data_IF_766857267837
#
_entry.id   IF_766857267837
#
_cell.length_a   1.000
_cell.length_b   1.000
_cell.length_c   1.000
_cell.angle_alpha   90.00
_cell.angle_beta   90.00
_cell.angle_gamma   90.00
#
_symmetry.space_group_name_H-M   'P 1'
#
loop_
_entity.id
_entity.type
_entity.pdbx_description
1 polymer ?
#
# COMPACT_ATOMS: atom_id res chain seq x y z
N UNK A 1 20.96 7.64 -8.36
CA UNK A 1 19.81 6.83 -8.79
C UNK A 1 20.01 6.52 -10.13
N UNK A 2 20.07 4.84 -10.38
CA UNK A 2 20.42 4.20 -11.75
C UNK A 2 18.92 4.79 -11.81
N UNK A 3 19.09 4.88 -13.58
CA UNK A 3 17.55 5.37 -13.89
C UNK A 3 17.48 3.77 -14.38
N UNK A 4 15.97 3.32 -14.06
CA UNK A 4 15.85 1.86 -14.45
C UNK A 4 15.63 2.03 -16.16
N UNK A 5 15.62 1.29 -16.82
CA UNK A 5 15.88 1.34 -18.21
C UNK A 5 14.65 1.60 -18.86
N UNK A 6 13.47 0.65 -18.38
CA UNK A 6 12.45 0.50 -18.79
C UNK A 6 11.35 1.81 -18.38
N UNK A 7 11.65 2.30 -17.72
CA UNK A 7 10.84 4.22 -16.99
C UNK A 7 11.91 5.12 -17.61
N UNK A 8 13.19 5.13 -18.33
CA UNK A 8 13.52 6.27 -18.50
C UNK A 8 13.17 7.35 -19.58
N UNK A 9 12.71 8.52 -19.66
CA UNK A 9 12.28 9.55 -20.86
C UNK A 9 12.98 9.32 -22.08
N UNK A 10 12.56 9.56 -23.39
CA UNK A 10 13.01 9.29 -24.41
C UNK A 10 14.13 10.43 -24.72
N UNK A 11 15.20 10.45 -25.67
CA UNK A 11 16.29 11.52 -25.63
C UNK A 11 15.30 12.24 -26.43
N UNK A 12 15.72 14.07 -25.95
CA UNK A 12 15.17 15.02 -25.90
C UNK A 12 13.86 15.46 -25.46
N UNK A 13 13.48 14.71 -24.83
CA UNK A 13 12.21 15.08 -24.39
C UNK A 13 12.39 16.14 -22.52
N UNK A 14 11.97 16.90 -22.55
CA UNK A 14 12.11 17.27 -21.17
C UNK A 14 11.24 16.51 -19.92
N UNK A 15 12.37 16.30 -18.89
CA UNK A 15 12.03 15.36 -18.13
C UNK A 15 10.35 15.74 -17.10
N UNK A 16 10.27 16.89 -16.89
CA UNK A 16 9.31 17.13 -16.29
C UNK A 16 7.85 16.93 -17.54
N UNK A 17 8.26 17.18 -18.83
CA UNK A 17 7.17 17.18 -19.51
C UNK A 17 6.84 15.63 -19.77
N UNK A 18 7.63 14.88 -19.81
CA UNK A 18 7.87 13.34 -20.16
C UNK A 18 6.85 12.62 -18.83
N UNK A 19 7.18 12.99 -17.96
CA UNK A 19 6.86 12.75 -16.46
C UNK A 19 5.14 13.09 -15.88
N UNK A 20 4.93 14.14 -16.38
CA UNK A 20 3.73 14.98 -16.37
C UNK A 20 2.61 13.99 -17.55
N UNK A 21 2.64 13.84 -18.81
CA UNK A 21 2.36 13.29 -19.69
C UNK A 21 1.90 11.79 -19.43
N UNK A 22 3.09 11.40 -18.99
CA UNK A 22 2.94 10.02 -18.69
C UNK A 22 2.35 9.88 -17.33
N UNK A 23 2.36 10.76 -16.46
CA UNK A 23 1.40 10.71 -15.01
C UNK A 23 -0.08 10.52 -15.72
N UNK A 24 -0.48 11.28 -16.41
CA UNK A 24 -2.31 11.86 -17.21
C UNK A 24 -2.39 10.45 -17.55
N UNK A 25 -1.69 9.94 -18.94
CA UNK A 25 -1.73 8.31 -19.79
C UNK A 25 -1.72 7.39 -19.04
N UNK A 26 -1.17 7.21 -17.62
CA UNK A 26 -1.29 5.99 -16.89
C UNK A 26 -2.70 6.05 -16.17
N UNK A 27 -3.15 7.37 -16.03
CA UNK A 27 -3.94 7.50 -15.29
C UNK A 27 -5.57 7.41 -16.61
N UNK A 28 -5.23 7.79 -16.92
CA UNK A 28 -6.18 7.44 -18.47
C UNK A 28 -6.14 6.29 -18.40
N UNK A 29 -5.49 5.20 -18.93
CA UNK A 29 -5.12 3.79 -19.19
C UNK A 29 -5.13 2.87 -17.61
N UNK A 30 -6.54 2.74 -17.34
CA UNK A 30 -6.69 1.67 -16.04
C UNK A 30 -6.12 0.46 -15.98
N UNK A 31 -4.86 0.48 -16.71
CA UNK A 31 -4.30 -1.29 -17.22
C UNK A 31 -2.23 -0.50 -17.16
N UNK A 32 -2.27 0.16 -16.83
CA UNK A 32 -0.41 0.56 -16.25
C UNK A 32 -0.45 0.07 -14.74
N UNK A 33 0.56 -0.79 -14.52
CA UNK A 33 1.32 -0.92 -13.30
C UNK A 33 1.27 0.51 -12.19
N UNK A 34 0.73 -0.35 -10.75
CA UNK A 34 0.76 1.23 -9.96
C UNK A 34 2.19 1.49 -9.67
N UNK A 35 3.15 0.26 -9.82
CA UNK A 35 4.49 0.49 -9.34
C UNK A 35 5.14 1.76 -10.40
N UNK A 36 4.83 1.83 -11.75
CA UNK A 36 5.15 2.59 -13.11
C UNK A 36 4.75 4.30 -12.34
N UNK A 37 3.82 4.54 -11.89
CA UNK A 37 3.08 5.36 -11.13
C UNK A 37 3.56 5.95 -9.95
N UNK A 38 4.21 5.11 -9.42
CA UNK A 38 5.01 5.07 -7.97
C UNK A 38 6.25 5.47 -8.64
N UNK A 39 6.83 5.03 -9.51
CA UNK A 39 8.22 5.64 -10.13
C UNK A 39 8.00 6.84 -10.59
N UNK A 40 7.29 7.26 -11.37
CA UNK A 40 6.87 8.78 -11.51
C UNK A 40 6.70 9.54 -10.64
N UNK A 41 5.36 9.56 -9.54
CA UNK A 41 5.54 10.32 -8.07
C UNK A 41 6.84 10.66 -7.83
N UNK A 42 7.60 9.36 -7.52
CA UNK A 42 8.97 9.17 -6.76
C UNK A 42 9.91 10.04 -7.94
N UNK A 43 10.07 10.20 -8.83
CA UNK A 43 10.99 11.04 -10.04
C UNK A 43 10.47 12.45 -9.80
N UNK A 44 8.75 12.47 -9.73
CA UNK A 44 8.28 13.82 -9.65
C UNK A 44 9.03 14.89 -8.58
N UNK A 45 8.23 13.78 -7.58
CA UNK A 45 9.11 14.98 -5.71
C UNK A 45 10.54 14.84 -5.74
N UNK A 46 11.62 14.11 -6.26
CA UNK A 46 12.75 13.86 -5.48
C UNK A 46 13.36 14.70 -6.41
N UNK A 47 13.31 15.48 -7.66
CA UNK A 47 13.92 15.64 -8.63
C UNK A 47 13.25 16.92 -9.03
N UNK A 48 11.89 17.53 -8.02
CA UNK A 48 11.44 18.98 -7.63
C UNK A 48 10.27 18.97 -9.24
N UNK A 49 10.33 18.06 -9.80
CA UNK A 49 10.26 18.20 -11.35
C UNK A 49 8.85 19.17 -11.48
N UNK A 50 7.57 19.42 -10.64
CA UNK A 50 6.79 20.02 -10.22
C UNK A 50 6.98 21.33 -10.73
N UNK A 51 7.92 22.26 -10.05
CA UNK A 51 8.17 23.20 -10.15
C UNK A 51 8.43 23.87 -12.02
N UNK A 52 8.79 23.09 -12.49
CA UNK A 52 8.69 23.05 -14.01
C UNK A 52 7.56 23.54 -14.33
N UNK A 53 6.40 23.07 -14.02
CA UNK A 53 4.86 23.33 -13.93
C UNK A 53 4.39 24.59 -13.61
N UNK A 54 4.81 25.00 -12.41
CA UNK A 54 4.94 26.14 -12.01
C UNK A 54 4.06 25.86 -10.49
N UNK A 55 3.98 24.73 -10.28
CA UNK A 55 3.75 24.24 -9.11
C UNK A 55 4.40 24.62 -7.97
N UNK A 56 4.26 24.94 -6.85
CA UNK A 56 5.05 25.51 -5.45
C UNK A 56 5.57 24.00 -4.71
N UNK A 57 4.51 23.26 -4.87
CA UNK A 57 5.29 21.90 -3.94
C UNK A 57 4.49 20.38 -4.64
N UNK A 58 4.44 19.28 -4.42
CA UNK A 58 4.52 17.79 -5.06
C UNK A 58 2.73 17.97 -4.22
N UNK A 59 2.14 18.41 -3.00
CA UNK A 59 1.03 18.29 -3.52
C UNK A 59 0.02 19.33 -4.00
N UNK A 60 1.00 20.25 -4.13
CA UNK A 60 0.12 21.03 -5.26
C UNK A 60 0.03 20.43 -6.78
N UNK A 61 1.35 19.81 -7.22
CA UNK A 61 0.89 19.13 -8.42
C UNK A 61 0.17 18.15 -8.57
N UNK A 62 -0.05 16.70 -7.56
CA UNK A 62 -0.54 15.92 -7.55
C UNK A 62 -2.19 16.52 -7.31
N UNK A 63 -2.88 17.39 -7.16
CA UNK A 63 -3.92 17.94 -6.79
C UNK A 63 -4.18 18.84 -8.44
N UNK A 64 -3.77 18.89 -9.14
CA UNK A 64 -3.78 19.25 -10.28
C UNK A 64 -4.73 18.14 -11.47
N UNK A 65 -5.79 19.22 -12.15
CA UNK A 65 -6.92 18.66 -12.05
C UNK A 65 -6.99 17.44 -13.42
N UNK A 66 -5.72 17.49 -14.17
CA UNK A 66 -5.57 16.64 -15.41
C UNK A 66 -4.58 15.38 -14.62
N UNK A 67 -4.06 15.51 -13.20
CA UNK A 67 -3.21 14.89 -12.71
C UNK A 67 -4.36 13.60 -11.75
N UNK A 68 -5.18 14.97 -11.02
CA UNK A 68 -5.89 14.34 -9.87
C UNK A 68 -5.66 13.15 -9.15
N UNK A 69 -4.56 13.10 -8.19
CA UNK A 69 -3.93 11.88 -7.58
C UNK A 69 -4.32 12.64 -5.95
N UNK A 70 -5.10 11.51 -5.04
CA UNK A 70 -5.35 11.54 -4.12
C UNK A 70 -3.72 11.86 -3.37
N UNK A 71 -3.97 12.47 -2.00
CA UNK A 71 -2.27 12.69 -1.63
C UNK A 71 -1.95 11.00 -0.60
N UNK A 72 -3.19 10.96 -0.24
CA UNK A 72 -3.18 8.99 0.72
C UNK A 72 -2.94 8.11 -0.65
N UNK A 73 -3.17 8.32 -1.51
CA UNK A 73 -2.86 7.75 -2.72
C UNK A 73 -1.16 7.76 -3.20
N UNK A 74 -1.24 8.51 -3.46
CA UNK A 74 -0.04 9.42 -3.83
C UNK A 74 1.67 8.44 -2.86
N UNK A 75 1.37 9.10 -1.47
CA UNK A 75 2.06 8.88 -0.28
C UNK A 75 2.24 7.31 -0.17
N UNK A 76 1.18 6.92 -0.54
CA UNK A 76 1.13 5.12 -1.00
C UNK A 76 1.82 4.23 -1.54
N UNK A 77 1.94 5.08 -3.01
CA UNK A 77 2.70 4.18 -4.13
C UNK A 77 4.23 4.93 -3.59
N UNK A 78 4.27 6.19 -2.90
CA UNK A 78 5.60 5.81 -3.13
C UNK A 78 6.57 5.62 -1.55
N UNK A 79 5.49 4.88 -0.69
CA UNK A 79 5.97 4.15 0.10
C UNK A 79 6.81 3.05 0.12
N UNK A 80 5.51 2.49 -0.59
CA UNK A 80 5.48 0.92 -1.50
C UNK A 80 7.09 0.75 -2.13
N UNK A 81 6.72 2.12 -3.57
CA UNK A 81 8.22 1.98 -4.23
C UNK A 81 10.20 1.98 -3.13
N UNK A 82 9.88 2.84 -2.08
CA UNK A 82 10.71 3.44 -1.56
C UNK A 82 11.21 1.86 -0.13
N UNK A 83 9.89 0.95 -0.04
CA UNK A 83 10.26 0.11 0.87
C UNK A 83 10.62 -1.00 -0.56
N UNK A 84 10.11 -1.41 -1.04
CA UNK A 84 10.31 -2.53 -2.09
C UNK A 84 11.59 -2.59 -3.00
N UNK A 85 11.40 -1.35 -3.48
CA UNK A 85 12.34 -1.13 -4.70
C UNK A 85 13.66 -0.67 -4.24
N UNK A 86 14.00 0.66 -3.30
CA UNK A 86 14.84 1.23 -2.97
C UNK A 86 15.57 1.52 -1.47
N UNK A 87 14.71 0.88 -0.50
CA UNK A 87 15.36 -0.39 0.37
C UNK A 87 15.99 -1.65 0.54
N UNK A 88 14.97 -2.37 -0.19
CA UNK A 88 14.95 -4.19 -0.27
C UNK A 88 15.53 -4.39 -1.86
N UNK A 89 15.55 -3.53 -2.61
CA UNK A 89 16.63 -3.35 -3.89
C UNK A 89 15.59 -4.70 -4.86
N UNK A 90 14.04 -4.77 -4.46
CA UNK A 90 13.61 -6.18 -5.40
C UNK A 90 13.31 -5.44 -6.80
N UNK A 91 13.80 -6.12 -7.48
CA UNK A 91 13.05 -6.16 -8.98
C UNK A 91 11.69 -5.37 -9.30
N UNK A 92 11.83 -4.43 -10.18
CA UNK A 92 10.61 -3.30 -10.02
C UNK A 92 9.22 -4.56 -10.64
N UNK A 93 9.67 -5.86 -11.64
CA UNK A 93 8.85 -6.57 -12.18
C UNK A 93 8.17 -7.06 -11.83
N UNK A 94 8.82 -7.84 -10.90
CA UNK A 94 8.85 -8.69 -9.51
C UNK A 94 7.85 -8.18 -8.72
N UNK A 95 7.94 -6.97 -8.10
CA UNK A 95 7.33 -6.20 -7.53
C UNK A 95 5.91 -5.72 -7.86
N UNK A 96 5.47 -5.75 -9.17
CA UNK A 96 4.33 -4.95 -9.99
C UNK A 96 3.27 -6.39 -10.29
N UNK A 97 3.98 -7.55 -9.76
CA UNK A 97 3.12 -8.71 -9.93
C UNK A 97 1.82 -8.74 -8.40
N UNK A 98 2.62 -7.85 -7.88
CA UNK A 98 1.37 -7.88 -6.27
C UNK A 98 1.11 -6.82 -6.55
N UNK A 99 -0.44 -6.91 -6.49
CA UNK A 99 -1.34 -5.56 -5.97
C UNK A 99 -0.49 -4.36 -4.65
N UNK A 100 -0.77 -3.39 -5.06
CA UNK A 100 0.16 -2.14 -4.61
C UNK A 100 -0.47 -2.22 -2.96
N UNK A 101 -1.74 -2.20 -3.00
CA UNK A 101 -2.65 -2.30 -1.33
C UNK A 101 -2.11 -3.53 -0.81
N UNK A 102 -1.91 -4.59 -1.01
CA UNK A 102 -1.43 -6.09 -0.32
C UNK A 102 0.20 -5.33 0.39
N UNK A 103 0.85 -4.87 -0.47
CA UNK A 103 2.37 -4.05 -0.16
C UNK A 103 2.23 -3.04 0.47
N UNK A 104 1.34 -2.29 0.36
CA UNK A 104 1.34 -1.16 1.32
C UNK A 104 0.66 -1.37 2.99
N UNK A 105 -0.09 -2.54 3.40
CA UNK A 105 -0.60 -2.87 4.18
C UNK A 105 0.72 -3.88 5.18
N UNK A 106 1.12 -3.98 3.88
CA UNK A 106 2.73 -5.18 4.99
C UNK A 106 3.83 -4.14 5.01
N UNK A 107 4.02 -2.92 4.05
CA UNK A 107 4.89 -2.20 4.32
C UNK A 107 5.32 -1.89 5.90
N UNK A 108 4.48 -1.35 6.40
CA UNK A 108 4.93 -1.25 8.14
C UNK A 108 5.20 -2.48 8.95
N UNK A 109 5.55 -3.59 8.83
CA UNK A 109 5.98 -4.75 9.16
C UNK A 109 6.96 -5.12 8.98
N UNK A 110 7.50 -4.71 7.71
CA UNK A 110 8.71 -5.09 7.23
C UNK A 110 9.84 -4.43 7.97
N UNK A 111 10.99 -5.49 8.20
CA UNK A 111 12.14 -5.03 8.94
C UNK A 111 13.00 -5.91 7.94
N UNK A 112 14.23 -5.60 8.43
CA UNK A 112 15.31 -6.01 7.58
C UNK A 112 15.56 -7.58 7.12
N UNK A 113 14.99 -8.51 8.69
CA UNK A 113 15.01 -10.01 8.39
C UNK A 113 14.28 -10.64 8.25
N UNK A 114 13.06 -9.95 8.23
CA UNK A 114 12.08 -10.68 7.64
C UNK A 114 11.30 -10.01 6.24
N UNK A 115 11.92 -9.31 5.43
CA UNK A 115 11.66 -8.85 3.92
C UNK A 115 11.08 -9.39 3.11
N UNK A 116 12.31 -10.55 3.22
CA UNK A 116 11.61 -11.69 1.68
C UNK A 116 10.29 -12.43 2.64
N UNK A 117 10.33 -12.91 3.79
CA UNK A 117 8.79 -13.10 3.82
C UNK A 117 7.59 -12.97 4.10
N UNK A 118 7.71 -11.53 3.99
CA UNK A 118 7.18 -10.39 4.19
C UNK A 118 6.43 -10.28 2.53
N UNK A 119 7.10 -10.62 1.56
CA UNK A 119 7.29 -10.40 0.63
C UNK A 119 5.92 -11.50 -0.13
N UNK A 120 6.90 -12.90 0.46
CA UNK A 120 5.95 -14.22 -0.25
C UNK A 120 4.18 -14.02 0.26
N UNK A 121 4.43 -13.45 1.57
CA UNK A 121 3.25 -13.81 2.33
C UNK A 121 1.81 -12.96 1.71
N UNK A 122 2.81 -11.68 1.03
CA UNK A 122 2.01 -10.44 0.11
C UNK A 122 1.82 -10.97 -1.36
N UNK A 123 2.42 -12.40 -1.87
CA UNK A 123 2.27 -12.83 -3.07
C UNK A 123 1.03 -14.36 -2.35
N UNK A 124 1.27 -14.73 -1.70
CA UNK A 124 0.45 -15.85 -1.20
C UNK A 124 -0.75 -15.24 -0.58
N UNK A 125 -0.78 -14.57 0.13
CA UNK A 125 -1.88 -14.32 1.48
C UNK A 125 -3.17 -13.43 0.98
N UNK A 126 -3.96 -13.62 1.17
CA UNK A 126 -5.16 -12.76 1.04
C UNK A 126 -5.31 -11.36 1.49
N UNK A 127 -6.12 -10.03 0.68
CA UNK A 127 -6.06 -8.54 1.78
C UNK A 127 -6.40 -8.83 3.39
N UNK A 128 -6.83 -9.67 2.98
CA UNK A 128 -7.95 -9.63 4.84
C UNK A 128 -7.10 -10.35 5.80
N UNK A 129 -6.40 -11.36 5.48
CA UNK A 129 -5.52 -12.06 6.22
C UNK A 129 -4.12 -11.09 6.15
N UNK A 130 -3.25 -10.58 5.41
CA UNK A 130 -2.52 -9.29 6.01
C UNK A 130 -3.28 -8.58 6.68
N UNK A 131 -4.24 -7.98 6.41
CA UNK A 131 -4.84 -7.29 7.56
C UNK A 131 -4.50 -7.92 8.66
N UNK A 132 -4.99 -9.03 8.94
CA UNK A 132 -4.74 -9.62 10.24
C UNK A 132 -3.43 -9.54 10.80
N UNK A 133 -2.63 -10.43 10.27
CA UNK A 133 -1.30 -10.19 10.25
C UNK A 133 -0.76 -8.83 11.14
N UNK A 134 -1.18 -7.47 10.49
CA UNK A 134 -0.95 -6.50 10.80
C UNK A 134 -1.55 -5.91 12.26
N UNK A 135 -2.50 -6.24 12.49
CA UNK A 135 -3.49 -5.94 13.91
C UNK A 135 -2.94 -6.73 14.79
N UNK A 136 -2.25 -8.18 14.48
CA UNK A 136 -1.64 -8.63 15.72
C UNK A 136 -0.35 -8.35 15.78
N UNK A 137 0.64 -7.98 15.01
CA UNK A 137 1.81 -7.30 15.29
C UNK A 137 1.34 -6.10 15.58
N UNK A 138 0.62 -4.98 15.40
CA UNK A 138 0.07 -3.90 16.10
C UNK A 138 0.00 -4.04 17.95
N UNK A 139 -1.10 -5.29 17.91
CA UNK A 139 -1.82 -5.46 19.45
C UNK A 139 -0.21 -6.00 20.27
N UNK A 140 0.22 -6.94 19.57
CA UNK A 140 1.39 -7.46 20.29
C UNK A 140 2.79 -6.11 20.49
N UNK A 141 3.05 -5.05 20.04
CA UNK A 141 3.11 -4.47 20.33
C UNK A 141 3.02 -3.25 21.22
N UNK A 142 1.33 -3.56 21.33
CA UNK A 142 0.91 -2.71 22.26
C UNK A 142 0.87 -3.18 23.36
N UNK A 143 0.27 -4.27 23.13
CA UNK A 143 -0.22 -5.12 24.97
C UNK A 143 0.63 -6.42 25.14
N UNK A 144 2.17 -6.20 25.23
CA UNK A 144 3.12 -8.02 25.03
C UNK A 144 2.27 -8.77 25.77
N UNK A 145 1.79 -8.71 26.41
CA UNK A 145 0.93 -9.47 27.71
C UNK A 145 -0.47 -9.92 26.87
N UNK A 146 -0.84 -9.57 25.82
CA UNK A 146 -2.12 -9.67 25.58
C UNK A 146 -2.49 -11.15 25.02
N UNK A 147 -2.62 -12.04 25.93
CA UNK A 147 -3.03 -13.31 24.64
C UNK A 147 -3.89 -13.57 23.40
N UNK A 148 -3.58 -14.15 22.54
CA UNK A 148 -4.52 -13.74 21.39
C UNK A 148 -6.08 -13.77 21.81
N UNK A 149 -6.32 -12.73 20.86
CA UNK A 149 -8.07 -12.13 20.71
C UNK A 149 -8.30 -13.48 20.48
N UNK A 150 -9.57 -13.62 21.56
CA UNK A 150 -10.86 -14.64 21.84
C UNK A 150 -11.17 -14.69 20.45
N UNK A 151 -11.54 -15.59 19.80
CA UNK A 151 -12.33 -15.50 18.73
C UNK A 151 -13.58 -15.03 18.28
N UNK A 152 -14.14 -14.12 17.70
CA UNK A 152 -15.28 -13.23 17.54
C UNK A 152 -15.86 -14.04 16.38
N UNK A 153 -17.48 -14.51 17.21
CA UNK A 153 -18.35 -15.38 16.67
C UNK A 153 -19.10 -14.16 16.08
N UNK A 154 -19.63 -14.69 14.74
CA UNK A 154 -20.92 -14.02 14.38
C UNK A 154 -21.97 -15.07 15.31
N UNK A 155 -23.61 -13.94 16.11
CA UNK A 155 -24.59 -15.02 16.14
C UNK A 155 -25.35 -14.93 15.40
N UNK A 156 -25.82 -16.12 14.63
CA UNK A 156 -26.49 -17.07 13.48
C UNK A 156 -27.85 -16.56 13.79
N UNK A 157 -28.66 -16.16 14.76
CA UNK A 157 -29.60 -15.44 14.86
C UNK A 157 -29.53 -14.06 14.47
N UNK A 158 -28.82 -13.53 15.21
CA UNK A 158 -29.28 -11.75 15.09
C UNK A 158 -28.37 -11.34 14.47
N UNK A 159 -27.15 -12.34 14.05
CA UNK A 159 -25.78 -11.17 13.37
C UNK A 159 -25.03 -10.16 14.33
N UNK A 160 -25.58 -10.30 15.37
CA UNK A 160 -24.42 -9.66 16.01
C UNK A 160 -22.81 -10.32 16.19
N UNK A 161 -22.11 -9.27 16.30
CA UNK A 161 -20.53 -9.86 16.67
C UNK A 161 -20.48 -10.20 18.14
N UNK A 162 -19.61 -11.23 18.67
CA UNK A 162 -19.32 -11.26 19.94
C UNK A 162 -17.83 -11.27 19.97
N UNK A 163 -17.42 -11.04 21.41
CA UNK A 163 -15.95 -11.72 21.44
C UNK A 163 -16.01 -12.84 22.51
N UNK A 164 -16.21 -14.42 22.23
CA UNK A 164 -16.32 -14.84 23.23
C UNK A 164 -15.36 -15.31 24.08
N UNK A 165 -15.74 -15.15 25.94
CA UNK A 165 -14.80 -15.59 26.69
C UNK A 165 -15.35 -16.77 27.24
N UNK A 166 -16.50 -17.55 27.34
CA UNK A 166 -17.03 -18.26 27.25
C UNK A 166 -18.47 -18.95 26.92
N UNK A 167 -18.12 -20.52 26.24
CA UNK A 167 -19.20 -20.84 25.71
C UNK A 167 -20.54 -20.89 26.11
N UNK A 168 -20.50 -20.93 27.77
CA UNK A 168 -22.02 -20.44 28.24
C UNK A 168 -22.91 -19.50 27.77
N UNK A 169 -22.04 -18.16 27.91
CA UNK A 169 -22.93 -16.76 27.82
C UNK A 169 -23.92 -16.58 26.18
N UNK A 170 -24.93 -17.06 26.15
CA UNK A 170 -25.53 -17.46 25.15
C UNK A 170 -25.86 -16.30 24.92
N UNK A 171 -26.23 -15.47 23.43
CA UNK A 171 -26.61 -14.41 23.10
C UNK A 171 -28.17 -13.83 23.85
N UNK A 172 -28.43 -12.51 24.13
CA UNK A 172 -29.09 -12.31 25.21
C UNK A 172 -30.48 -12.59 23.86
N UNK A 173 -30.08 -12.58 22.60
CA UNK A 173 -31.48 -13.05 21.56
C UNK A 173 -31.76 -14.35 22.03
N UNK A 174 -30.78 -15.55 22.75
CA UNK A 174 -31.18 -17.11 22.76
C UNK A 174 -32.33 -16.23 24.58
N UNK A 175 -33.55 -16.85 24.60
CA UNK A 175 -34.01 -17.29 25.70
C UNK A 175 -33.59 -18.64 26.71
N UNK A 176 -33.14 -18.26 27.62
CA UNK A 176 -32.89 -19.33 28.66
C UNK A 176 -34.25 -20.20 28.89
N UNK A 177 -34.08 -21.79 28.35
CA UNK A 177 -35.31 -22.19 28.64
C UNK A 177 -35.21 -22.86 29.80
#
# INVERSE_FOLDING_TARGET
MEEIAVFAPPKGIKDSDYVRNTIISVRRNLGISSLRLAYLLKRLKDKRLYEDWGANSFEEAIADPDISISRSTAYGLLQVWDTWVEKYKLEPEEVAQIPYDKLLIIAPMVEDDNHEEMFENAKALSRADLYHMKLEKKLNKTMPNFKALPPIYRCNACGAWKIEARPEELCSCHPRD
#
